data_IF_615701396154
#
_entry.id   IF_615701396154
#
_cell.length_a   1.000
_cell.length_b   1.000
_cell.length_c   1.000
_cell.angle_alpha   90.00
_cell.angle_beta   90.00
_cell.angle_gamma   90.00
#
_symmetry.space_group_name_H-M   'P 1'
#
loop_
_entity.id
_entity.type
_entity.pdbx_description
1 polymer ?
#
# COMPACT_ATOMS: atom_id res chain seq x y z
N UNK A 1 5.14 10.71 13.53
CA UNK A 1 5.61 9.69 14.16
C UNK A 1 5.61 8.04 13.87
N UNK A 2 6.87 7.92 13.23
CA UNK A 2 7.62 6.45 12.81
C UNK A 2 6.61 4.81 13.59
N UNK A 3 6.37 5.22 14.86
CA UNK A 3 6.19 3.92 14.92
C UNK A 3 4.81 4.07 15.54
N UNK A 4 3.96 5.08 14.83
CA UNK A 4 2.32 5.14 14.90
C UNK A 4 1.84 5.07 13.34
N UNK A 5 3.03 5.32 12.54
CA UNK A 5 3.06 4.87 11.28
C UNK A 5 3.08 3.27 10.98
N UNK A 6 4.15 2.62 11.37
CA UNK A 6 4.74 1.09 11.32
C UNK A 6 3.18 0.48 12.19
N UNK A 7 2.53 0.70 13.21
CA UNK A 7 1.71 0.35 13.82
C UNK A 7 0.14 0.49 13.10
N UNK A 8 -0.05 1.23 12.16
CA UNK A 8 -1.23 1.76 11.40
C UNK A 8 -0.80 0.40 10.15
N UNK A 9 0.06 0.66 9.41
CA UNK A 9 0.65 -0.48 8.65
C UNK A 9 0.31 -1.97 8.48
N UNK A 10 0.58 -2.29 9.91
CA UNK A 10 0.80 -3.50 10.24
C UNK A 10 -1.12 -4.00 10.48
N UNK A 11 -1.32 -2.68 10.93
CA UNK A 11 -3.47 -2.84 11.40
C UNK A 11 -3.85 -3.24 9.94
N UNK A 12 -3.77 -2.55 8.94
CA UNK A 12 -4.36 -2.44 7.83
C UNK A 12 -3.61 -3.67 6.92
N UNK A 13 -2.68 -4.44 7.03
CA UNK A 13 -2.12 -5.38 6.47
C UNK A 13 -2.86 -6.31 7.30
N UNK A 14 -2.81 -6.41 8.70
CA UNK A 14 -3.57 -7.55 9.31
C UNK A 14 -5.21 -7.48 8.66
N UNK A 15 -5.92 -6.77 9.26
CA UNK A 15 -7.55 -6.57 8.25
C UNK A 15 -7.57 -6.79 7.31
N UNK A 16 -6.84 -6.63 5.93
CA UNK A 16 -6.42 -6.68 4.85
C UNK A 16 -6.36 -7.69 4.37
N UNK A 17 -5.89 -8.85 5.24
CA UNK A 17 -5.67 -10.26 5.01
C UNK A 17 -6.82 -11.12 4.84
N UNK A 18 -7.90 -10.59 5.74
CA UNK A 18 -9.41 -11.11 5.53
C UNK A 18 -9.88 -10.73 4.36
N UNK A 19 -10.63 -11.42 3.39
CA UNK A 19 -10.76 -11.03 2.15
C UNK A 19 -12.30 -10.30 2.31
N UNK A 20 -12.66 -10.44 3.43
CA UNK A 20 -14.21 -9.71 3.48
C UNK A 20 -14.20 -7.91 3.60
N UNK A 21 -13.06 -8.00 4.49
CA UNK A 21 -12.31 -6.39 4.66
C UNK A 21 -11.86 -5.47 3.61
N UNK A 22 -11.55 -6.53 2.47
CA UNK A 22 -10.90 -5.98 1.37
C UNK A 22 -11.74 -4.49 0.95
N UNK A 23 -13.06 -4.91 0.18
CA UNK A 23 -13.71 -4.19 -0.79
C UNK A 23 -14.39 -2.92 0.22
N UNK A 24 -14.44 -2.99 1.68
CA UNK A 24 -14.29 -2.29 2.73
C UNK A 24 -13.11 -1.08 2.77
N UNK A 25 -11.96 -1.62 2.76
CA UNK A 25 -10.56 -0.77 2.89
C UNK A 25 -10.52 -0.25 1.90
N UNK A 26 -10.71 -0.64 0.61
CA UNK A 26 -9.99 0.26 -0.48
C UNK A 26 -10.80 1.26 -0.87
N UNK A 27 -12.29 0.95 -0.31
CA UNK A 27 -13.25 2.18 -0.35
C UNK A 27 -13.23 3.25 0.29
N UNK A 28 -11.95 3.44 1.29
CA UNK A 28 -11.53 4.47 2.27
C UNK A 28 -10.60 4.93 1.46
N UNK A 29 -10.80 6.20 1.23
CA UNK A 29 -9.73 7.45 0.60
C UNK A 29 -8.56 7.35 1.72
N UNK A 30 -8.77 7.62 2.82
CA UNK A 30 -8.41 7.69 4.52
C UNK A 30 -7.36 6.64 4.60
N UNK A 31 -7.65 5.44 4.52
CA UNK A 31 -6.54 4.31 4.55
C UNK A 31 -5.88 4.06 3.62
N UNK A 32 -5.79 4.11 2.40
CA UNK A 32 -5.43 4.48 0.84
C UNK A 32 -4.21 5.67 1.82
N UNK A 33 -4.50 6.24 1.90
CA UNK A 33 -3.49 8.32 1.71
C UNK A 33 -2.52 7.53 3.41
N UNK A 34 -2.78 6.64 4.39
CA UNK A 34 -2.01 6.58 5.23
C UNK A 34 -1.27 5.78 4.87
N UNK A 35 -1.68 4.25 4.11
CA UNK A 35 -0.85 3.83 3.33
C UNK A 35 0.22 3.84 2.42
N UNK A 36 -0.13 4.75 2.00
CA UNK A 36 0.53 5.95 1.00
C UNK A 36 1.84 6.73 1.96
N UNK A 37 1.29 7.53 2.40
CA UNK A 37 2.27 8.19 3.60
C UNK A 37 3.40 6.94 3.87
N UNK A 38 3.12 5.84 4.15
CA UNK A 38 4.53 5.01 5.08
C UNK A 38 4.83 4.33 3.49
N UNK A 39 4.98 4.60 2.34
CA UNK A 39 5.46 4.14 1.48
C UNK A 39 6.83 5.37 0.71
N UNK A 40 6.58 6.48 1.99
CA UNK A 40 7.39 7.46 1.31
C UNK A 40 8.88 7.12 2.19
N UNK A 41 9.59 8.49 1.55
CA UNK A 41 11.07 8.49 2.15
C UNK A 41 11.03 8.28 3.60
N UNK A 42 12.01 7.93 4.08
CA UNK A 42 12.17 8.32 6.00
C UNK A 42 11.25 7.38 6.88
N UNK A 43 10.62 6.48 6.00
CA UNK A 43 10.32 5.63 7.23
C UNK A 43 11.23 3.89 7.11
N UNK A 44 10.99 3.20 8.21
CA UNK A 44 11.20 1.96 8.29
C UNK A 44 11.00 1.34 6.93
N UNK A 45 12.42 0.13 6.62
CA UNK A 45 11.26 -1.11 5.58
C UNK A 45 10.34 -1.92 5.97
N UNK A 46 10.32 -2.00 7.19
CA UNK A 46 8.97 -3.18 8.29
C UNK A 46 7.92 -1.85 7.64
N UNK A 47 7.69 -0.90 7.69
CA UNK A 47 7.13 0.13 7.79
C UNK A 47 6.41 -0.06 6.18
N UNK A 48 7.10 -0.05 5.24
CA UNK A 48 6.86 0.34 4.06
C UNK A 48 6.21 -1.30 3.37
N UNK A 49 7.29 -2.70 3.59
CA UNK A 49 6.42 -3.77 3.34
C UNK A 49 5.17 -4.09 3.85
N UNK A 50 4.55 -3.62 5.75
CA UNK A 50 3.51 -4.03 5.83
C UNK A 50 2.56 -2.64 4.65
N UNK A 51 2.98 -1.76 4.68
CA UNK A 51 2.08 -0.70 3.76
C UNK A 51 1.64 -1.41 2.26
N UNK A 52 2.87 -1.64 1.85
CA UNK A 52 2.73 -2.29 0.11
C UNK A 52 1.91 -3.70 0.24
N UNK A 53 2.16 -4.66 1.31
CA UNK A 53 1.54 -6.00 1.63
C UNK A 53 0.12 -5.65 1.54
N UNK A 54 -0.24 -4.64 2.42
CA UNK A 54 -1.62 -4.19 2.69
C UNK A 54 -2.79 -3.46 1.40
N UNK A 55 -2.12 -2.75 0.49
CA UNK A 55 -2.35 -2.20 -0.56
C UNK A 55 -2.61 -3.24 -1.40
N UNK A 56 -1.60 -4.25 -1.76
CA UNK A 56 -1.75 -5.97 -2.52
C UNK A 56 -3.01 -6.45 -2.22
N UNK A 57 -3.26 -6.52 -0.66
CA UNK A 57 -4.02 -7.42 -0.52
C UNK A 57 -5.06 -6.48 -0.77
N UNK A 58 -5.51 -5.41 -0.50
CA UNK A 58 -6.79 -4.65 -1.16
C UNK A 58 -7.05 -4.87 -2.51
N UNK A 59 -5.82 -4.62 -3.25
CA UNK A 59 -6.22 -4.62 -5.16
C UNK A 59 -6.51 -6.02 -5.28
N UNK A 60 -6.08 -7.32 -4.33
CA UNK A 60 -6.70 -8.30 -4.60
C UNK A 60 -8.26 -8.47 -5.09
N UNK A 61 -9.02 -7.46 -4.39
CA UNK A 61 -10.16 -7.56 -4.54
C UNK A 61 -10.71 -6.51 -6.20
N UNK A 62 -11.03 -7.34 -7.06
CA UNK A 62 -11.75 -6.37 -8.72
C UNK A 62 -12.30 -5.11 -8.44
N UNK A 63 -13.50 -4.64 -7.41
CA UNK A 63 -13.94 -3.27 -6.90
C UNK A 63 -12.47 -2.40 -6.43
N UNK A 64 -11.74 -2.72 -5.90
CA UNK A 64 -10.69 -1.98 -5.35
C UNK A 64 -9.58 -1.65 -6.28
N UNK A 65 -9.13 -2.77 -7.18
CA UNK A 65 -8.65 -2.56 -8.36
C UNK A 65 -8.65 -1.40 -9.31
N UNK A 66 -9.80 -0.75 -9.44
CA UNK A 66 -9.71 0.44 -10.64
C UNK A 66 -10.04 1.78 -9.60
N UNK A 67 -9.99 1.49 -8.39
CA UNK A 67 -10.53 2.49 -7.36
C UNK A 67 -8.84 3.07 -6.65
N UNK A 68 -8.19 1.83 -6.55
CA UNK A 68 -6.70 1.97 -6.39
C UNK A 68 -5.82 3.04 -7.64
N UNK A 69 -6.59 2.26 -8.97
CA UNK A 69 -5.67 2.79 -10.30
C UNK A 69 -5.91 4.47 -10.10
N UNK A 70 -7.38 5.00 -9.81
CA UNK A 70 -7.81 6.20 -9.66
C UNK A 70 -7.34 6.79 -8.88
N UNK A 71 -6.90 6.40 -7.49
CA UNK A 71 -6.57 7.24 -6.75
C UNK A 71 -5.80 8.63 -6.92
N UNK A 72 -6.79 9.59 -6.17
CA UNK A 72 -6.19 10.75 -6.04
C UNK A 72 -5.49 11.04 -7.84
N UNK A 73 -6.33 10.93 -9.15
CA UNK A 73 -5.77 11.11 -10.49
C UNK A 73 -4.41 10.49 -10.73
N UNK A 74 -4.24 8.74 -10.06
CA UNK A 74 -3.49 8.20 -10.14
C UNK A 74 -1.85 8.03 -9.50
N UNK A 75 -1.55 9.06 -8.43
CA UNK A 75 -0.88 9.29 -7.55
C UNK A 75 -0.36 8.13 -6.85
N UNK A 76 -1.31 7.15 -6.30
CA UNK A 76 -0.65 5.55 -5.93
C UNK A 76 0.03 5.02 -7.40
N UNK A 77 -0.53 4.84 -8.67
CA UNK A 77 0.20 4.51 -9.75
C UNK A 77 2.05 5.27 -9.71
N UNK A 78 1.83 6.31 -9.79
CA UNK A 78 2.96 7.07 -9.41
C UNK A 78 4.05 6.40 -8.59
N UNK A 79 3.37 6.28 -7.33
CA UNK A 79 4.11 6.00 -6.03
C UNK A 79 4.50 4.50 -6.76
N UNK A 80 4.08 3.54 -6.97
CA UNK A 80 4.18 2.07 -6.82
C UNK A 80 5.23 2.39 -8.00
N UNK A 81 5.35 3.15 -9.28
CA UNK A 81 6.32 2.90 -10.32
C UNK A 81 7.57 3.50 -10.36
N UNK A 82 7.77 4.52 -9.27
CA UNK A 82 8.40 4.94 -8.51
C UNK A 82 9.54 4.13 -7.41
N UNK A 83 8.13 3.09 -6.62
CA UNK A 83 9.18 2.68 -5.67
C UNK A 83 10.06 1.16 -6.53
N UNK A 84 9.35 0.54 -7.73
CA UNK A 84 9.45 -0.23 -8.68
C UNK A 84 10.70 -0.01 -9.42
N UNK A 85 11.00 1.69 -9.59
CA UNK A 85 12.49 2.25 -10.45
C UNK A 85 13.59 2.25 -9.48
N UNK A 86 13.09 2.39 -8.42
CA UNK A 86 14.42 2.72 -7.33
C UNK A 86 15.52 1.79 -6.91
N UNK A 87 16.63 2.28 -7.29
CA UNK A 87 17.76 1.24 -6.72
C UNK A 87 17.95 1.46 -5.46
N UNK A 88 17.54 1.91 -4.73
CA UNK A 88 17.48 1.93 -2.98
C UNK A 88 16.37 1.35 -2.47
N UNK A 89 15.42 1.27 -2.76
CA UNK A 89 14.55 -0.09 -2.42
C UNK A 89 14.78 -1.34 -2.56
N UNK A 90 13.96 -2.30 -1.33
CA UNK A 90 14.86 -3.79 -1.61
C UNK A 90 14.09 -4.36 -2.56
N UNK A 91 14.83 -4.93 -2.96
CA UNK A 91 14.00 -6.17 -4.07
C UNK A 91 12.52 -6.86 -3.59
N UNK A 92 12.28 -7.11 -2.49
CA UNK A 92 11.37 -7.54 -2.05
C UNK A 92 9.83 -6.66 -2.46
N UNK A 93 10.47 -4.93 -2.15
CA UNK A 93 9.80 -3.69 -1.94
C UNK A 93 8.92 -3.46 -3.20
N UNK A 94 10.10 -4.02 -3.98
CA UNK A 94 10.05 -3.58 -5.33
C UNK A 94 9.15 -4.59 -5.62
N UNK A 95 8.90 -5.79 -5.70
CA UNK A 95 7.94 -7.32 -6.07
C UNK A 95 6.83 -6.91 -5.49
N UNK A 96 6.84 -6.47 -4.64
CA UNK A 96 5.49 -6.56 -3.66
C UNK A 96 4.63 -5.29 -4.84
N UNK A 97 5.40 -4.35 -5.06
CA UNK A 97 4.98 -3.10 -5.66
C UNK A 97 3.97 -4.02 -6.94
N UNK A 98 4.53 -4.20 -7.71
CA UNK A 98 3.90 -5.11 -9.06
C UNK A 98 2.69 -6.15 -8.57
N UNK A 99 2.70 -6.36 -7.35
CA UNK A 99 1.53 -7.30 -7.04
C UNK A 99 -0.09 -6.13 -6.75
N UNK A 100 0.37 -5.23 -6.53
CA UNK A 100 -0.84 -4.17 -6.04
C UNK A 100 -1.32 -3.61 -7.52
N UNK A 101 -0.51 -3.76 -8.76
CA UNK A 101 -1.29 -3.43 -10.17
C UNK A 101 -1.83 -4.16 -11.04
#
# INVERSE_FOLDING_TARGET
>A
DNKIKEGSAMTFLNLASSFENRPILGNRNDVVCVLLSCLQGGNSESTKENAIRALGNISACAENKLKLFHYRKGELVDVLLSIMCSETESTSLRRDALSVL
#
